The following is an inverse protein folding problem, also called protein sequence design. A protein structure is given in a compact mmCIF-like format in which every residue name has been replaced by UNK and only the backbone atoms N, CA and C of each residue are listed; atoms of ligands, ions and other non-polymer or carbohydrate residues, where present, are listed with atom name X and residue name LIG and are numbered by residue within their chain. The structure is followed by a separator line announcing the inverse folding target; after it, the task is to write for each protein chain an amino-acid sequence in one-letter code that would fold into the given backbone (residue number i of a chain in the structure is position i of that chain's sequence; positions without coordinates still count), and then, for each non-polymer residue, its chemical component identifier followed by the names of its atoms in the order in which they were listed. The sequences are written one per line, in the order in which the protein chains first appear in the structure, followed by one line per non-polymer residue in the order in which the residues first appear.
data_IF_591214216984
#
_entry.id   IF_591214216984
#
_cell.length_a   1.000
_cell.length_b   1.000
_cell.length_c   1.000
_cell.angle_alpha   90.00
_cell.angle_beta   90.00
_cell.angle_gamma   90.00
#
_symmetry.space_group_name_H-M   'P 1'
#
loop_
_entity.id
_entity.type
_entity.pdbx_description
1 polymer ?
#
# COMPACT_ATOMS: atom_id res chain seq x y z
N UNK A 1 -12.97 -17.77 -7.32
CA UNK A 1 -13.43 -16.20 -6.26
C UNK A 1 -12.64 -15.28 -6.71
N UNK A 2 -13.49 -14.11 -7.57
CA UNK A 2 -13.47 -12.48 -7.68
C UNK A 2 -13.33 -11.71 -6.46
N UNK A 3 -12.48 -10.95 -6.35
CA UNK A 3 -12.05 -10.06 -5.26
C UNK A 3 -12.90 -8.59 -5.39
N UNK A 4 -13.76 -7.65 -5.01
CA UNK A 4 -14.27 -6.64 -4.93
C UNK A 4 -13.51 -5.45 -3.44
N UNK A 5 -13.25 -4.06 -4.29
CA UNK A 5 -12.11 -3.27 -3.24
C UNK A 5 -13.83 -2.84 -2.80
N UNK A 6 -13.57 -3.21 -0.88
CA UNK A 6 -14.92 -2.39 -0.32
C UNK A 6 -14.62 -0.70 -0.18
N UNK A 7 -13.37 0.00 -0.50
CA UNK A 7 -13.21 1.25 -1.03
C UNK A 7 -14.32 1.85 -2.10
N UNK A 8 -13.55 1.22 -3.34
CA UNK A 8 -13.53 1.81 -4.59
C UNK A 8 -13.89 0.96 -5.70
N UNK A 9 -14.63 0.08 -5.33
CA UNK A 9 -15.32 -1.14 -5.50
C UNK A 9 -14.62 -1.59 -7.34
N UNK A 10 -13.73 -1.88 -7.74
CA UNK A 10 -12.66 -2.21 -8.16
C UNK A 10 -13.11 -3.77 -8.42
N UNK A 11 -13.33 -4.64 -9.00
CA UNK A 11 -12.78 -5.75 -8.79
C UNK A 11 -11.88 -6.53 -9.51
N UNK A 12 -11.26 -7.67 -9.25
CA UNK A 12 -9.66 -8.45 -10.00
C UNK A 12 -9.88 -9.83 -9.44
N UNK A 13 -9.07 -10.63 -10.25
CA UNK A 13 -9.24 -12.11 -9.99
C UNK A 13 -10.30 -12.73 -11.01
N UNK A 14 -10.34 -14.23 -11.59
CA UNK A 14 -10.64 -15.26 -12.29
C UNK A 14 -11.85 -16.39 -11.72
N UNK A 15 -12.53 -15.36 -11.51
CA UNK A 15 -13.82 -16.38 -10.72
C UNK A 15 -15.00 -15.86 -10.72
N UNK A 16 -15.98 -17.04 -10.66
CA UNK A 16 -17.44 -16.81 -10.62
C UNK A 16 -18.27 -16.20 -10.04
N UNK A 17 -18.50 -15.02 -9.42
CA UNK A 17 -19.37 -14.30 -8.53
C UNK A 17 -20.83 -14.76 -8.17
N UNK A 18 -20.87 -15.65 -8.92
CA UNK A 18 -22.79 -16.01 -8.74
C UNK A 18 -22.05 -17.04 -8.06
N UNK A 19 -20.85 -18.03 -8.30
CA UNK A 19 -20.99 -19.57 -7.32
C UNK A 19 -20.39 -19.17 -6.15
N UNK A 20 -19.26 -18.44 -6.60
CA UNK A 20 -18.15 -18.27 -5.28
C UNK A 20 -18.34 -17.24 -4.06
N UNK A 21 -18.82 -16.03 -4.72
CA UNK A 21 -18.88 -14.66 -3.89
C UNK A 21 -17.88 -14.15 -4.25
N UNK A 22 -18.08 -12.99 -3.91
CA UNK A 22 -16.37 -11.78 -3.42
C UNK A 22 -16.26 -12.31 -2.59
N UNK A 23 -14.49 -11.91 -2.73
CA UNK A 23 -13.46 -11.62 -1.31
C UNK A 23 -13.78 -10.35 -1.46
N UNK A 24 -13.41 -10.10 -0.03
CA UNK A 24 -13.75 -8.42 0.07
C UNK A 24 -12.72 -7.90 0.74
N UNK A 25 -11.93 -7.04 0.36
CA UNK A 25 -10.71 -6.48 0.89
C UNK A 25 -10.43 -4.70 0.37
N UNK A 26 -9.54 -4.16 0.84
CA UNK A 26 -8.88 -3.11 -0.16
C UNK A 26 -8.02 -3.60 -1.53
N UNK A 27 -8.37 -3.07 -2.81
CA UNK A 27 -7.35 -2.80 -3.69
C UNK A 27 -5.70 -2.39 -3.50
N UNK A 28 -4.86 -2.70 -3.79
CA UNK A 28 -3.57 -2.23 -4.22
C UNK A 28 -3.65 -0.50 -3.98
N UNK A 29 -3.93 0.32 -4.51
CA UNK A 29 -3.90 1.24 -4.25
C UNK A 29 -4.69 1.85 -3.08
N UNK A 30 -6.50 1.54 -2.69
CA UNK A 30 -6.88 2.28 -1.87
C UNK A 30 -6.34 1.75 -0.64
N UNK A 31 -5.39 0.52 -0.35
CA UNK A 31 -4.58 -0.33 0.72
C UNK A 31 -3.65 0.87 1.01
N UNK A 32 -2.64 1.22 0.28
CA UNK A 32 -1.49 2.41 -0.19
C UNK A 32 -1.80 3.45 0.68
N UNK A 33 -3.18 3.76 0.10
CA UNK A 33 -3.53 5.16 0.24
C UNK A 33 -4.15 5.16 2.04
N UNK A 34 -4.43 4.07 2.41
CA UNK A 34 -4.89 4.00 3.91
C UNK A 34 -3.83 3.93 4.89
N UNK A 35 -2.75 3.13 4.38
CA UNK A 35 -1.86 2.45 5.19
C UNK A 35 -0.46 4.09 5.41
N UNK A 36 -0.39 4.88 4.44
CA UNK A 36 0.16 5.96 4.09
C UNK A 36 0.31 6.57 5.16
N UNK A 37 -0.95 7.19 5.69
CA UNK A 37 -0.83 7.74 6.88
C UNK A 37 0.24 7.77 8.10
N UNK A 38 -0.38 5.73 8.48
CA UNK A 38 0.09 5.46 9.50
C UNK A 38 1.39 5.68 9.68
N UNK A 39 2.14 5.02 8.59
CA UNK A 39 3.45 4.77 8.57
C UNK A 39 3.96 6.64 7.93
N UNK A 40 3.63 7.40 7.75
CA UNK A 40 3.99 8.73 7.89
C UNK A 40 4.29 9.30 9.34
N UNK A 41 3.46 9.03 9.94
CA UNK A 41 2.97 9.33 11.29
C UNK A 41 4.22 8.55 12.58
N UNK A 42 4.36 7.06 11.93
CA UNK A 42 5.25 6.58 13.13
C UNK A 42 6.76 6.68 11.94
N UNK A 43 6.70 7.47 11.55
CA UNK A 43 8.36 8.04 10.39
C UNK A 43 8.76 9.32 11.00
N UNK A 44 7.72 10.12 11.14
CA UNK A 44 7.73 11.74 11.86
C UNK A 44 8.08 11.24 13.50
N UNK A 45 7.66 10.68 14.03
CA UNK A 45 8.12 9.77 15.58
C UNK A 45 9.40 9.44 15.99
N UNK A 46 10.14 8.65 14.89
CA UNK A 46 11.54 8.24 14.37
C UNK A 46 12.00 9.24 14.12
N UNK A 47 11.80 10.87 13.94
CA UNK A 47 12.25 12.14 13.64
C UNK A 47 12.58 12.08 12.20
N UNK A 48 12.28 11.25 10.98
CA UNK A 48 12.21 11.37 9.75
C UNK A 48 11.57 12.18 9.47
N UNK A 49 11.71 12.36 7.92
CA UNK A 49 10.36 13.13 6.77
C UNK A 49 9.43 12.67 6.25
N UNK A 50 8.49 13.54 6.62
CA UNK A 50 7.08 13.28 6.20
C UNK A 50 7.26 12.46 4.38
N UNK A 51 8.04 11.43 4.23
CA UNK A 51 7.76 10.84 2.75
C UNK A 51 7.83 9.17 2.74
N UNK A 52 7.08 8.72 3.84
CA UNK A 52 6.77 7.32 3.19
C UNK A 52 6.57 7.09 2.02
N UNK A 53 6.74 6.44 1.34
CA UNK A 53 6.30 5.38 -0.39
C UNK A 53 7.08 6.54 -1.09
N UNK A 54 7.62 7.70 -1.03
CA UNK A 54 7.80 8.63 -2.01
C UNK A 54 9.16 8.34 -2.84
N UNK A 55 9.84 7.83 -1.98
CA UNK A 55 11.18 7.56 -2.85
C UNK A 55 10.92 6.74 -3.82
N UNK A 56 12.13 6.42 -4.74
CA UNK A 56 11.49 5.58 -6.38
C UNK A 56 13.26 5.05 -6.39
N UNK A 57 14.13 5.83 -6.22
CA UNK A 57 15.36 5.49 -7.05
C UNK A 57 16.76 5.59 -5.32
N UNK A 58 16.48 6.65 -5.26
CA UNK A 58 17.57 7.30 -3.84
C UNK A 58 16.35 7.74 -2.98
N UNK A 59 17.30 7.45 -1.67
CA UNK A 59 16.96 7.76 -0.20
C UNK A 59 18.37 8.15 0.81
N UNK A 60 18.15 9.37 1.14
CA UNK A 60 19.93 9.61 1.81
C UNK A 60 19.75 9.41 3.61
N UNK A 61 18.04 8.96 4.28
CA UNK A 61 17.85 8.64 5.43
C UNK A 61 18.07 7.15 5.59
N UNK A 62 19.32 6.92 5.44
CA UNK A 62 19.99 5.62 5.80
C UNK A 62 19.56 4.74 6.89
N UNK A 63 18.91 5.69 8.14
CA UNK A 63 18.24 5.00 9.71
C UNK A 63 16.66 5.02 9.43
N UNK A 64 16.16 5.40 8.36
CA UNK A 64 14.75 5.17 8.35
C UNK A 64 14.51 3.69 8.33
N UNK A 65 13.33 3.35 8.90
CA UNK A 65 12.62 2.09 9.34
C UNK A 65 12.34 1.56 7.60
N UNK A 66 11.91 2.66 7.44
CA UNK A 66 11.04 2.51 5.73
C UNK A 66 11.50 2.43 4.70
N UNK A 67 13.20 2.54 4.74
CA UNK A 67 13.75 3.18 3.24
C UNK A 67 13.82 2.07 2.60
N UNK A 68 14.07 0.68 2.91
CA UNK A 68 13.97 -0.50 2.01
C UNK A 68 12.84 -0.54 1.44
N UNK A 69 11.70 -0.57 1.87
CA UNK A 69 10.39 -0.70 1.49
C UNK A 69 10.31 0.69 0.33
N UNK A 70 10.61 2.04 0.40
CA UNK A 70 10.48 2.64 -0.24
C UNK A 70 11.57 2.65 -1.50
N UNK A 71 12.38 1.96 -1.39
CA UNK A 71 13.28 1.56 -2.48
C UNK A 71 13.01 0.37 -3.57
N UNK A 72 12.01 -0.37 -3.18
CA UNK A 72 11.57 -1.97 -3.39
C UNK A 72 11.27 -1.29 -5.45
N UNK A 73 12.08 -1.56 -6.15
CA UNK A 73 10.88 -1.35 -7.24
C UNK A 73 9.84 -2.12 -7.87
N UNK A 74 9.01 -1.75 -8.40
CA UNK A 74 7.46 -2.23 -8.66
C UNK A 74 8.09 -2.65 -10.28
N UNK A 75 8.44 -4.24 -10.33
CA UNK A 75 8.41 -4.80 -11.63
C UNK A 75 7.35 -5.13 -12.41
#
# INVERSE_FOLDING_TARGET
MKYQCIRCRVTWGNGDPERDGYSHGLCEECLKAALTPLYRKRQLAEGNFDCFGTASDYCDQHACTYRQICLLKKD
#
